data_IF_571826186912
#
_entry.id   IF_571826186912
#
_cell.length_a   1.000
_cell.length_b   1.000
_cell.length_c   1.000
_cell.angle_alpha   90.00
_cell.angle_beta   90.00
_cell.angle_gamma   90.00
#
_symmetry.space_group_name_H-M   'P 1'
#
loop_
_entity.id
_entity.type
_entity.pdbx_description
1 polymer ?
#
# COMPACT_ATOMS: atom_id res chain seq x y z
N UNK A 1 -12.36 -34.68 8.32
CA UNK A 1 -12.52 -33.66 8.55
C UNK A 1 -12.75 -32.78 8.30
N UNK A 2 -12.27 -32.16 8.17
CA UNK A 2 -12.37 -31.28 7.65
C UNK A 2 -12.41 -31.12 7.79
N UNK A 3 -12.71 -30.44 7.36
CA UNK A 3 -12.86 -29.54 7.63
C UNK A 3 -12.70 -28.63 7.62
N UNK A 4 -12.28 -29.20 7.55
CA UNK A 4 -12.85 -27.39 7.50
C UNK A 4 -12.65 -26.82 7.15
N UNK A 5 -12.17 -27.23 7.25
CA UNK A 5 -12.18 -25.52 6.31
C UNK A 5 -13.38 -24.82 6.02
N UNK A 6 -14.36 -25.35 5.97
CA UNK A 6 -15.69 -25.20 5.96
C UNK A 6 -15.71 -23.83 6.72
N UNK A 7 -15.31 -23.06 7.77
CA UNK A 7 -15.27 -21.97 8.04
C UNK A 7 -14.10 -20.74 7.56
N UNK A 8 -13.23 -21.19 6.66
CA UNK A 8 -12.52 -20.24 5.81
C UNK A 8 -13.48 -20.55 4.02
N UNK A 9 -14.21 -21.16 3.88
CA UNK A 9 -15.19 -21.04 2.44
C UNK A 9 -15.51 -19.78 1.94
N UNK A 10 -14.96 -19.55 0.91
CA UNK A 10 -15.13 -18.02 0.58
C UNK A 10 -14.50 -17.15 0.98
N UNK A 11 -13.55 -17.25 2.19
CA UNK A 11 -12.76 -16.18 2.84
C UNK A 11 -11.24 -16.22 2.49
N UNK A 12 -10.92 -15.76 1.43
CA UNK A 12 -9.04 -15.87 1.09
C UNK A 12 -8.64 -15.50 2.29
N UNK A 13 -7.16 -15.94 2.77
CA UNK A 13 -6.43 -15.89 2.97
C UNK A 13 -5.84 -14.42 3.70
N UNK A 14 -5.35 -13.83 4.69
CA UNK A 14 -5.19 -13.08 4.52
C UNK A 14 -3.69 -12.33 3.61
N UNK A 15 -3.19 -13.36 3.74
CA UNK A 15 -1.64 -13.29 2.27
C UNK A 15 -2.22 -12.99 1.28
N UNK A 16 -2.80 -13.89 0.61
CA UNK A 16 -3.53 -14.17 -0.55
C UNK A 16 -4.59 -12.86 -0.94
N UNK A 17 -4.95 -12.03 -0.09
CA UNK A 17 -5.42 -10.54 0.04
C UNK A 17 -5.05 -9.75 0.25
N UNK A 18 -3.70 -9.97 0.82
CA UNK A 18 -2.91 -9.03 0.69
C UNK A 18 -1.82 -8.65 -0.99
N UNK A 19 -1.84 -9.81 -0.84
CA UNK A 19 -0.51 -10.62 -2.75
C UNK A 19 -1.56 -9.63 -3.60
N UNK A 20 -2.87 -9.67 -4.05
CA UNK A 20 -3.33 -9.42 -4.70
C UNK A 20 -4.02 -7.36 -4.68
N UNK A 21 -4.15 -7.11 -3.44
CA UNK A 21 -4.62 -6.14 -3.11
C UNK A 21 -3.10 -4.98 -3.83
N UNK A 22 -2.17 -5.64 -3.52
CA UNK A 22 -0.36 -5.00 -3.61
C UNK A 22 -0.31 -5.87 -4.93
N UNK A 23 -1.01 -6.22 -5.96
CA UNK A 23 -0.76 -5.98 -7.63
C UNK A 23 -1.43 -5.45 -7.88
N UNK A 24 -2.56 -4.86 -7.48
CA UNK A 24 -3.11 -4.40 -7.88
C UNK A 24 -3.38 -2.89 -8.13
N UNK A 25 -2.90 -2.74 -6.68
CA UNK A 25 -2.29 -1.07 -6.14
C UNK A 25 -1.32 -0.60 -7.09
N UNK A 26 -0.20 -1.30 -7.35
CA UNK A 26 0.68 -0.57 -8.36
C UNK A 26 0.57 -0.82 -9.66
N UNK A 27 -0.50 -2.03 -10.08
CA UNK A 27 -0.91 -1.80 -11.06
C UNK A 27 -1.90 -0.62 -11.92
N UNK A 28 -2.86 -0.14 -10.46
CA UNK A 28 -3.59 1.14 -11.24
C UNK A 28 -2.65 2.27 -11.42
N UNK A 29 -1.52 2.66 -10.16
CA UNK A 29 -0.78 3.56 -10.09
C UNK A 29 -0.09 3.66 -11.35
N UNK A 30 0.14 3.06 -12.28
CA UNK A 30 1.38 2.80 -13.07
C UNK A 30 0.59 3.62 -14.45
N UNK A 31 -0.45 2.50 -14.39
CA UNK A 31 -1.44 2.66 -15.81
C UNK A 31 -2.33 3.63 -15.43
N UNK A 32 -3.53 3.58 -14.54
CA UNK A 32 -4.81 4.38 -14.46
C UNK A 32 -4.59 5.28 -13.03
N UNK A 33 -3.29 6.12 -12.58
CA UNK A 33 -3.34 6.55 -11.53
C UNK A 33 -4.21 7.64 -11.48
N UNK A 34 -5.32 8.03 -12.27
CA UNK A 34 -6.41 9.32 -11.69
C UNK A 34 -8.02 8.40 -11.00
N UNK A 35 -7.42 6.56 -10.67
CA UNK A 35 -8.12 5.50 -10.06
C UNK A 35 -7.91 4.94 -8.91
N UNK A 36 -7.08 5.58 -8.51
CA UNK A 36 -6.20 5.30 -6.91
C UNK A 36 -7.17 5.45 -5.56
N UNK A 37 -7.80 6.73 -6.20
CA UNK A 37 -9.47 6.88 -4.70
C UNK A 37 -10.36 5.79 -4.74
N UNK A 38 -10.25 4.94 -5.57
CA UNK A 38 -10.91 3.72 -5.48
C UNK A 38 -10.35 2.52 -4.53
N UNK A 39 -9.36 2.49 -4.03
CA UNK A 39 -8.87 1.41 -3.08
C UNK A 39 -8.75 2.24 -1.69
N UNK A 40 -9.83 3.58 -1.34
CA UNK A 40 -9.27 3.82 -0.14
C UNK A 40 -11.12 3.67 0.50
N UNK A 41 -11.09 3.98 1.70
CA UNK A 41 -12.24 4.33 3.03
C UNK A 41 -12.66 5.55 2.37
N UNK A 42 -14.03 6.64 2.73
CA UNK A 42 -14.27 7.76 2.56
C UNK A 42 -13.03 8.29 3.70
N UNK A 43 -13.06 7.91 4.92
CA UNK A 43 -12.12 8.64 5.39
C UNK A 43 -10.73 8.42 5.50
N UNK A 44 -10.22 7.51 4.65
CA UNK A 44 -8.83 7.55 4.16
C UNK A 44 -7.50 8.17 5.09
N UNK A 45 -6.71 7.61 5.35
CA UNK A 45 -5.87 8.46 5.03
C UNK A 45 -4.23 8.07 4.57
N UNK A 46 -3.25 8.90 3.88
CA UNK A 46 -2.44 8.81 2.63
C UNK A 46 -1.42 9.86 3.69
N UNK A 47 -0.07 9.43 3.61
CA UNK A 47 1.16 10.28 3.74
C UNK A 47 2.19 9.67 2.73
N UNK A 48 3.06 10.33 2.07
CA UNK A 48 3.69 10.56 1.48
C UNK A 48 5.35 11.44 1.69
N UNK A 49 6.32 10.54 2.21
CA UNK A 49 7.23 11.04 2.49
C UNK A 49 8.93 11.12 1.46
N UNK A 50 9.62 11.93 1.46
CA UNK A 50 10.73 12.07 0.30
C UNK A 50 11.93 12.89 1.31
N UNK A 51 12.26 12.70 1.82
CA UNK A 51 13.05 13.00 3.12
C UNK A 51 13.03 14.08 3.98
N UNK A 52 12.53 15.42 3.55
CA UNK A 52 12.52 16.44 4.79
C UNK A 52 10.47 16.66 3.77
N UNK A 53 10.38 16.46 2.67
CA UNK A 53 9.30 17.19 1.80
C UNK A 53 8.13 15.60 2.69
N UNK A 54 7.17 16.26 3.10
CA UNK A 54 6.13 15.63 3.49
C UNK A 54 4.69 15.95 2.59
N UNK A 55 3.84 14.60 2.40
CA UNK A 55 2.35 15.41 2.36
C UNK A 55 1.45 14.75 2.90
N UNK A 56 0.10 14.87 3.44
CA UNK A 56 -0.84 14.17 4.32
C UNK A 56 -1.99 14.52 3.94
N UNK A 57 -3.22 13.74 3.27
CA UNK A 57 -4.40 14.04 3.30
C UNK A 57 -5.70 12.74 4.20
N UNK A 58 -6.45 13.59 4.06
CA UNK A 58 -7.55 12.51 4.88
C UNK A 58 -8.77 12.60 4.13
N UNK A 59 -9.31 11.34 3.86
CA UNK A 59 -10.35 11.72 2.98
C UNK A 59 -10.09 11.33 1.34
N UNK A 60 -11.42 10.82 0.44
CA UNK A 60 -10.73 10.88 -0.72
C UNK A 60 -10.66 11.11 -1.94
N UNK A 61 -11.47 13.21 -1.63
CA UNK A 61 -11.25 14.40 -2.57
C UNK A 61 -9.40 14.69 -1.95
N UNK A 62 -9.39 14.57 -0.86
CA UNK A 62 -7.94 15.29 -0.38
C UNK A 62 -6.73 14.31 -0.93
N UNK A 63 -6.84 13.02 -0.92
CA UNK A 63 -6.07 12.12 -1.14
C UNK A 63 -5.67 12.39 -2.87
N UNK A 64 -6.86 11.79 -3.83
CA UNK A 64 -6.64 12.42 -5.37
C UNK A 64 -6.27 13.65 -5.51
N UNK A 65 -6.57 14.44 -4.98
CA UNK A 65 -5.76 16.17 -5.68
C UNK A 65 -4.59 15.77 -5.05
N UNK A 66 -3.59 15.34 -3.70
CA UNK A 66 -1.96 15.55 -3.45
C UNK A 66 -1.47 14.26 -4.12
N UNK A 67 -2.34 13.30 -4.36
CA UNK A 67 -1.83 12.16 -4.96
C UNK A 67 -1.00 12.86 -6.40
N UNK A 68 -2.19 13.47 -7.63
CA UNK A 68 -1.85 14.29 -8.50
C UNK A 68 -0.81 14.92 -8.77
N UNK A 69 -0.32 15.48 -7.92
CA UNK A 69 1.12 16.09 -7.70
C UNK A 69 2.35 15.63 -6.93
N UNK A 70 2.39 14.55 -6.57
CA UNK A 70 3.33 13.52 -6.24
C UNK A 70 3.73 12.75 -7.41
N UNK A 71 5.11 12.29 -7.06
CA UNK A 71 6.14 11.57 -8.58
C UNK A 71 5.56 9.62 -8.18
N UNK A 72 4.46 9.69 -7.65
CA UNK A 72 4.34 8.06 -7.59
C UNK A 72 3.09 8.21 -8.88
N UNK A 73 2.89 8.79 -9.43
CA UNK A 73 2.09 8.96 -10.21
C UNK A 73 2.40 8.57 -11.83
N UNK A 74 2.31 7.31 -12.30
CA UNK A 74 2.80 6.52 -13.08
C UNK A 74 4.06 5.90 -12.92
N UNK A 75 4.50 5.54 -11.47
CA UNK A 75 5.51 4.72 -11.06
C UNK A 75 5.10 3.41 -11.28
N UNK A 76 6.53 3.17 -11.96
CA UNK A 76 6.05 1.02 -11.75
C UNK A 76 6.75 0.26 -10.34
N UNK A 77 6.56 -0.91 -10.39
CA UNK A 77 7.09 -1.34 -8.88
C UNK A 77 7.09 -2.96 -9.74
N UNK A 78 8.76 -3.21 -9.24
CA UNK A 78 9.11 -4.89 -9.88
C UNK A 78 9.29 -5.43 -8.83
N UNK A 79 8.22 -6.34 -8.16
CA UNK A 79 8.98 -7.26 -6.99
C UNK A 79 9.72 -8.44 -7.24
N UNK A 80 10.36 -8.52 -8.48
CA UNK A 80 10.62 -9.88 -9.09
C UNK A 80 12.30 -9.43 -9.19
N UNK A 81 12.52 -8.15 -8.39
CA UNK A 81 14.30 -7.72 -8.28
C UNK A 81 14.46 -8.06 -6.67
N UNK A 82 13.55 -6.74 -6.18
CA UNK A 82 14.24 -6.25 -4.77
C UNK A 82 12.74 -6.52 -3.90
N UNK A 83 11.86 -6.56 -4.37
CA UNK A 83 10.52 -6.57 -3.16
C UNK A 83 10.43 -7.76 -2.71
N UNK A 84 9.87 -7.13 -1.44
CA UNK A 84 9.52 -7.87 -0.32
C UNK A 84 8.31 -7.62 0.08
N UNK A 85 7.10 -8.37 0.38
CA UNK A 85 6.10 -8.46 1.27
C UNK A 85 6.04 -8.79 2.56
N UNK A 86 4.91 -8.59 3.78
CA UNK A 86 5.02 -9.28 4.98
C UNK A 86 3.20 -8.82 4.98
N UNK A 87 3.03 -9.65 5.90
CA UNK A 87 1.72 -9.50 5.97
C UNK A 87 1.02 -9.92 7.09
N UNK A 88 -0.02 -9.40 7.97
CA UNK A 88 0.07 -9.57 9.27
C UNK A 88 -1.84 -8.77 9.44
N UNK A 89 -2.48 -10.16 10.00
CA UNK A 89 -3.92 -10.10 10.80
C UNK A 89 -4.06 -9.05 11.76
N UNK A 90 -4.74 -8.37 11.90
CA UNK A 90 -4.56 -7.34 13.30
C UNK A 90 -6.31 -7.22 12.99
N UNK A 91 -6.33 -6.93 14.45
CA UNK A 91 -8.21 -6.71 15.32
C UNK A 91 -8.09 -4.90 14.63
N UNK A 92 -9.21 -4.55 14.53
CA UNK A 92 -9.18 -3.19 13.65
C UNK A 92 -9.85 -2.21 14.75
N UNK A 93 -10.62 -3.19 15.99
CA UNK A 93 -11.18 -2.30 17.15
C UNK A 93 -11.14 -2.98 18.43
N UNK A 94 -11.50 -2.37 19.31
CA UNK A 94 -11.00 -2.97 20.83
C UNK A 94 -11.80 -3.73 21.09
N UNK A 95 -13.12 -4.27 20.22
CA UNK A 95 -14.37 -5.58 20.61
C UNK A 95 -13.50 -6.98 20.01
N UNK A 96 -12.49 -6.49 18.85
CA UNK A 96 -12.37 -7.73 18.50
C UNK A 96 -12.77 -8.40 17.33
N UNK A 97 -13.83 -7.96 17.07
CA UNK A 97 -15.03 -8.06 15.73
C UNK A 97 -14.42 -7.60 14.47
N UNK A 98 -13.53 -6.77 14.50
CA UNK A 98 -13.20 -6.24 13.02
C UNK A 98 -11.97 -6.46 13.18
N UNK A 99 -11.91 -7.28 11.48
CA UNK A 99 -10.38 -7.53 10.69
C UNK A 99 -9.97 -6.21 9.83
N UNK A 100 -8.53 -6.42 10.35
CA UNK A 100 -7.29 -5.48 9.28
C UNK A 100 -6.28 -6.78 8.87
N UNK A 101 -5.77 -6.25 7.63
CA UNK A 101 -4.50 -6.87 7.35
C UNK A 101 -3.53 -5.41 7.01
N UNK A 102 -2.48 -5.82 7.93
CA UNK A 102 -1.49 -4.88 7.74
C UNK A 102 -0.50 -5.80 6.74
N UNK A 103 -0.26 -4.30 5.87
CA UNK A 103 0.62 -4.69 4.87
C UNK A 103 2.02 -3.80 4.55
N UNK A 104 3.59 -4.89 4.96
CA UNK A 104 4.69 -3.57 4.78
C UNK A 104 5.27 -4.32 3.47
N UNK A 105 5.97 -3.47 2.71
CA UNK A 105 5.83 -3.36 1.19
C UNK A 105 7.40 -2.59 1.30
N UNK A 106 8.36 -3.31 0.75
CA UNK A 106 9.44 -3.11 -0.01
C UNK A 106 10.14 -3.44 -1.06
N UNK A 107 10.58 -2.13 -1.77
CA UNK A 107 11.02 -2.93 -3.13
C UNK A 107 11.42 -1.62 -3.69
N UNK A 108 11.76 -1.77 -4.90
CA UNK A 108 12.35 -1.30 -5.87
C UNK A 108 11.23 -0.14 -7.17
N UNK A 109 11.32 0.85 -6.92
CA UNK A 109 10.14 1.55 -8.22
C UNK A 109 10.84 2.37 -9.00
N UNK A 110 10.37 2.45 -10.30
CA UNK A 110 11.02 3.24 -11.68
C UNK A 110 9.57 4.36 -12.04
N UNK A 111 10.23 5.66 -11.15
CA UNK A 111 9.57 6.65 -11.35
C UNK A 111 9.48 6.76 -13.29
N UNK A 112 8.10 7.99 -13.79
CA UNK A 112 7.50 8.28 -15.11
C UNK A 112 9.22 8.85 -15.99
N UNK A 113 9.78 9.74 -14.64
CA UNK A 113 11.38 9.97 -15.59
C UNK A 113 12.28 8.72 -15.79
N UNK A 114 12.13 7.42 -15.55
CA UNK A 114 12.74 6.61 -15.74
C UNK A 114 13.61 6.57 -14.68
N UNK A 115 13.99 7.63 -13.19
CA UNK A 115 14.89 7.58 -12.28
C UNK A 115 14.17 5.94 -11.43
N UNK A 116 15.12 5.50 -10.83
CA UNK A 116 14.93 4.26 -9.99
C UNK A 116 15.10 4.49 -8.28
N UNK A 117 14.11 3.94 -7.43
CA UNK A 117 13.98 4.44 -5.96
C UNK A 117 13.90 3.76 -5.33
N UNK A 118 14.45 3.10 -4.51
CA UNK A 118 13.69 2.18 -2.96
C UNK A 118 13.09 3.27 -2.06
N UNK A 119 11.79 2.30 -1.87
CA UNK A 119 11.09 2.91 -0.75
C UNK A 119 10.22 1.61 -0.18
N UNK A 120 9.96 2.26 0.81
CA UNK A 120 8.83 1.32 2.05
C UNK A 120 7.50 1.98 1.60
N UNK A 121 6.47 0.98 1.83
CA UNK A 121 5.05 1.47 2.14
C UNK A 121 4.41 0.43 2.52
N UNK A 122 3.55 1.05 3.74
CA UNK A 122 2.68 0.08 5.07
C UNK A 122 1.38 0.88 4.44
N UNK A 123 0.38 -0.33 4.64
CA UNK A 123 -1.02 -0.32 4.15
C UNK A 123 -1.46 -0.96 5.28
N UNK A 124 -2.79 -0.25 5.43
CA UNK A 124 -3.66 -1.02 6.32
C UNK A 124 -5.00 -1.06 5.73
N UNK A 125 -5.76 -2.30 5.50
CA UNK A 125 -6.92 -2.89 4.94
C UNK A 125 -7.69 -3.07 5.70
N UNK A 126 -8.82 -2.82 5.90
CA UNK A 126 -10.51 -3.12 7.08
C UNK A 126 -11.48 -3.65 5.62
N UNK A 127 -11.87 -4.49 6.60
CA UNK A 127 -12.99 -5.25 6.18
C UNK A 127 -14.21 -4.60 5.60
N UNK A 128 -14.97 -4.37 5.00
CA UNK A 128 -15.98 -3.89 4.80
C UNK A 128 -17.44 -4.14 4.89
N UNK A 129 -17.92 -5.35 6.14
CA UNK A 129 -19.39 -6.11 6.03
C UNK A 129 -18.86 -7.09 5.24
N UNK A 130 -19.23 -7.71 3.57
CA UNK A 130 -19.02 -8.79 2.91
C UNK A 130 -18.45 -8.39 1.47
N UNK A 131 -18.60 -7.06 1.63
CA UNK A 131 -17.84 -6.01 0.21
C UNK A 131 -16.49 -6.69 0.34
N UNK A 132 -16.06 -7.17 1.26
CA UNK A 132 -13.90 -6.86 0.98
C UNK A 132 -13.45 -6.12 1.46
N UNK A 133 -12.14 -5.21 1.24
CA UNK A 133 -11.32 -5.12 1.48
C UNK A 133 -11.38 -3.24 1.22
N UNK A 134 -10.81 -2.39 1.63
CA UNK A 134 -10.54 -0.88 1.62
C UNK A 134 -9.45 -0.50 2.44
N UNK A 135 -8.74 0.57 1.74
CA UNK A 135 -7.72 1.26 2.89
C UNK A 135 -8.01 2.53 3.48
N UNK A 136 -7.33 2.20 5.09
CA UNK A 136 -7.82 3.20 5.91
C UNK A 136 -6.71 4.00 6.09
N UNK A 137 -5.42 3.42 5.87
CA UNK A 137 -3.86 3.68 5.96
C UNK A 137 -3.49 3.59 5.04
N UNK A 138 -2.77 4.44 4.25
CA UNK A 138 -1.61 3.93 3.18
C UNK A 138 -0.02 5.35 3.74
N UNK A 139 1.15 4.77 4.19
CA UNK A 139 2.71 5.50 4.56
C UNK A 139 2.99 5.12 3.64
N UNK A 140 3.40 6.20 2.77
CA UNK A 140 5.01 5.54 1.73
C UNK A 140 5.98 6.61 2.00
N UNK A 141 6.85 6.07 1.91
CA UNK A 141 8.66 7.02 2.54
C UNK A 141 9.49 6.76 1.05
N UNK A 142 10.12 7.30 0.12
CA UNK A 142 11.44 6.98 -0.38
C UNK A 142 12.46 6.71 0.26
N UNK A 143 13.12 5.53 0.15
CA UNK A 143 14.30 5.25 1.14
C UNK A 143 15.66 6.42 0.22
N UNK A 144 16.49 6.87 1.50
CA UNK A 144 17.83 7.73 0.93
C UNK A 144 18.69 6.69 0.25
N UNK A 145 19.21 7.26 -1.03
CA UNK A 145 19.98 6.76 -2.02
C UNK A 145 21.03 6.65 -0.80
N UNK A 146 21.41 5.56 -1.07
CA UNK A 146 22.77 4.71 0.07
C UNK A 146 24.20 5.34 -0.39
N UNK A 147 25.36 5.98 0.28
CA UNK A 147 26.38 6.67 0.39
C UNK A 147 27.64 5.27 -0.10
N UNK A 148 28.15 5.80 -0.34
CA UNK A 148 29.25 5.16 -0.58
C UNK A 148 30.41 5.09 0.28
N UNK A 149 31.52 4.64 0.74
CA UNK A 149 32.67 4.94 1.78
C UNK A 149 33.41 5.89 1.47
N UNK A 150 32.88 6.60 0.08
CA UNK A 150 33.70 8.18 -0.19
C UNK A 150 32.40 9.30 0.16
N UNK A 151 31.52 8.96 0.95
CA UNK A 151 30.30 10.11 0.72
C UNK A 151 30.24 10.53 1.96
N UNK A 152 30.84 11.34 2.51
CA UNK A 152 30.34 11.90 4.38
C UNK A 152 29.38 12.14 4.47
N UNK A 153 28.93 11.87 5.81
CA UNK A 153 27.62 11.80 6.10
C UNK A 153 27.49 13.52 6.58
#
# INVERSE_FOLDING_TARGET
MSNNGSTSKGQPAPDQVGVSFVKQYYHVMQTLPDLMYKFYKKYGNWTYEDGDKKLEAAGIDDITSKFSTCPLKGAAVDFSKHGQLSFQEINTDTAGVSRGIFIMVYGEMTLENGKTRMFTQSFLLEKEGDKGYSLTNDCFRFLPTVKTAQDPW
#
